data_IF_747852319718
#
_entry.id   IF_747852319718
#
_cell.length_a   1.000
_cell.length_b   1.000
_cell.length_c   1.000
_cell.angle_alpha   90.00
_cell.angle_beta   90.00
_cell.angle_gamma   90.00
#
_symmetry.space_group_name_H-M   'P 1'
#
loop_
_entity.id
_entity.type
_entity.pdbx_description
1 polymer ?
#
# COMPACT_ATOMS: atom_id res chain seq x y z
N UNK A 1 39.89 11.77 -47.13
CA UNK A 1 40.18 12.41 -45.54
C UNK A 1 41.47 11.96 -45.33
N UNK A 2 41.85 10.89 -45.94
CA UNK A 2 43.57 10.67 -46.15
C UNK A 2 44.14 10.77 -46.88
N UNK A 3 44.09 11.95 -47.94
CA UNK A 3 44.67 12.47 -49.73
C UNK A 3 45.47 12.94 -49.00
N UNK A 4 46.05 13.55 -48.14
CA UNK A 4 47.07 14.78 -48.07
C UNK A 4 48.04 13.70 -46.43
N UNK A 5 48.02 12.63 -46.19
CA UNK A 5 48.80 11.69 -45.62
C UNK A 5 50.26 12.22 -46.09
N UNK A 6 51.33 11.84 -45.69
CA UNK A 6 52.72 11.36 -46.21
C UNK A 6 52.39 9.63 -46.78
N UNK A 7 53.18 9.13 -48.01
CA UNK A 7 53.15 8.29 -48.55
C UNK A 7 53.24 6.94 -47.63
N UNK A 8 54.21 7.06 -46.92
CA UNK A 8 54.49 5.69 -45.66
C UNK A 8 53.03 5.72 -44.93
N UNK A 9 52.37 6.34 -44.69
CA UNK A 9 51.04 6.64 -44.45
C UNK A 9 49.92 6.11 -44.94
N UNK A 10 50.17 6.98 -46.02
CA UNK A 10 49.21 6.39 -47.63
C UNK A 10 49.09 4.59 -47.77
N UNK A 11 50.06 3.86 -47.96
CA UNK A 11 50.20 2.59 -48.03
C UNK A 11 48.74 1.71 -46.80
N UNK A 12 49.15 2.57 -45.90
CA UNK A 12 48.34 1.86 -44.58
C UNK A 12 47.00 1.59 -44.98
N UNK A 13 46.50 3.09 -45.91
CA UNK A 13 45.07 2.57 -46.13
C UNK A 13 44.79 2.50 -47.67
N UNK A 14 45.82 1.17 -48.17
CA UNK A 14 45.82 0.45 -49.19
C UNK A 14 44.44 -0.32 -49.19
N UNK A 15 43.50 -0.18 -50.39
CA UNK A 15 42.11 -0.66 -50.66
C UNK A 15 42.75 -2.42 -50.25
N UNK A 16 41.45 -3.48 -49.49
CA UNK A 16 41.74 -4.48 -49.65
C UNK A 16 41.37 -5.24 -51.40
N UNK A 17 42.39 -5.99 -51.54
CA UNK A 17 42.00 -6.64 -53.27
C UNK A 17 40.68 -7.18 -53.11
N UNK A 18 40.16 -7.19 -54.26
CA UNK A 18 38.38 -7.04 -54.10
C UNK A 18 38.26 -8.66 -54.22
N UNK A 19 36.70 -8.75 -53.57
CA UNK A 19 36.23 -9.95 -52.81
C UNK A 19 35.77 -10.99 -54.49
N UNK A 20 36.07 -12.10 -54.08
CA UNK A 20 35.67 -12.72 -54.82
C UNK A 20 33.61 -12.96 -54.90
N UNK A 21 33.40 -13.08 -56.03
CA UNK A 21 31.89 -12.95 -56.29
C UNK A 21 31.63 -14.15 -55.80
N UNK A 22 30.47 -14.59 -55.25
CA UNK A 22 29.61 -15.73 -54.80
C UNK A 22 28.34 -15.51 -55.52
N UNK A 23 27.38 -16.52 -55.86
CA UNK A 23 26.05 -16.25 -55.95
C UNK A 23 25.02 -15.51 -54.64
N UNK A 24 24.44 -15.11 -54.71
CA UNK A 24 23.42 -14.72 -53.53
C UNK A 24 22.96 -15.86 -53.08
N UNK A 25 22.90 -15.98 -51.31
CA UNK A 25 22.04 -16.65 -51.65
C UNK A 25 20.98 -16.96 -51.41
N UNK A 26 19.96 -15.70 -51.59
CA UNK A 26 18.69 -15.11 -51.81
C UNK A 26 17.82 -15.38 -52.88
N UNK A 27 16.82 -15.26 -52.85
CA UNK A 27 15.92 -15.22 -54.10
C UNK A 27 15.80 -13.71 -54.57
N UNK A 28 15.73 -13.13 -55.66
CA UNK A 28 15.91 -11.84 -56.12
C UNK A 28 14.43 -11.22 -55.82
N UNK A 29 14.32 -10.26 -55.53
CA UNK A 29 13.17 -9.45 -54.80
C UNK A 29 11.66 -9.52 -55.90
N UNK A 30 12.00 -10.18 -56.97
CA UNK A 30 10.80 -10.47 -58.27
C UNK A 30 10.01 -11.78 -57.91
N UNK A 31 11.49 -12.73 -57.45
CA UNK A 31 10.95 -13.89 -57.59
C UNK A 31 10.56 -14.37 -55.70
N UNK A 32 10.86 -13.57 -54.99
CA UNK A 32 9.99 -13.65 -53.68
C UNK A 32 8.76 -13.42 -53.42
N UNK A 33 8.04 -15.12 -53.52
CA UNK A 33 6.73 -15.65 -53.00
C UNK A 33 6.59 -16.31 -51.53
N UNK A 34 5.20 -16.03 -50.99
CA UNK A 34 4.85 -16.33 -49.91
C UNK A 34 3.90 -17.77 -50.70
N UNK A 35 3.71 -18.86 -49.49
CA UNK A 35 2.68 -19.89 -50.22
C UNK A 35 1.04 -18.86 -50.35
N UNK A 36 0.27 -19.51 -51.39
CA UNK A 36 -0.88 -19.15 -52.16
C UNK A 36 -1.94 -19.14 -51.00
N UNK A 37 -2.54 -17.97 -50.69
CA UNK A 37 -3.91 -17.83 -50.09
C UNK A 37 -4.43 -19.27 -50.11
N UNK A 38 -5.16 -20.19 -49.09
CA UNK A 38 -6.27 -21.18 -49.31
C UNK A 38 -7.60 -20.52 -48.82
N UNK A 39 -8.45 -21.71 -49.42
CA UNK A 39 -10.18 -21.34 -49.24
C UNK A 39 -10.56 -22.05 -47.19
N UNK A 40 -10.98 -21.69 -47.16
CA UNK A 40 -11.54 -22.05 -45.63
C UNK A 40 -12.70 -23.26 -45.40
N UNK A 41 -12.85 -23.61 -46.79
CA UNK A 41 -13.60 -25.02 -47.18
C UNK A 41 -13.08 -26.12 -46.11
N UNK A 42 -11.60 -26.61 -46.31
CA UNK A 42 -11.06 -27.68 -45.58
C UNK A 42 -11.45 -27.51 -43.82
N UNK A 43 -11.79 -26.51 -43.32
CA UNK A 43 -11.93 -26.55 -41.91
C UNK A 43 -13.29 -27.02 -41.80
N UNK A 44 -14.39 -27.09 -43.02
CA UNK A 44 -15.99 -27.28 -42.40
C UNK A 44 -16.19 -29.09 -41.69
N UNK A 45 -14.88 -29.95 -42.09
CA UNK A 45 -14.61 -31.12 -41.38
C UNK A 45 -14.06 -30.92 -39.97
N UNK A 46 -13.01 -29.75 -39.69
CA UNK A 46 -12.75 -29.48 -38.20
C UNK A 46 -14.18 -29.19 -37.47
N UNK A 47 -15.01 -28.47 -37.94
CA UNK A 47 -16.09 -28.15 -37.63
C UNK A 47 -17.66 -29.25 -37.14
N UNK A 48 -17.09 -30.35 -37.62
CA UNK A 48 -17.92 -31.63 -37.63
C UNK A 48 -17.27 -32.22 -36.23
N UNK A 49 -16.12 -32.31 -36.09
CA UNK A 49 -15.86 -32.90 -34.91
C UNK A 49 -15.25 -31.77 -33.68
N UNK A 50 -15.89 -30.39 -33.94
CA UNK A 50 -15.33 -29.11 -32.44
C UNK A 50 -16.67 -29.54 -31.24
N UNK A 51 -15.97 -30.23 -30.16
CA UNK A 51 -16.66 -30.51 -28.87
C UNK A 51 -16.84 -28.77 -27.93
N UNK A 52 -17.67 -28.38 -28.00
CA UNK A 52 -18.04 -26.87 -26.80
C UNK A 52 -18.03 -26.94 -25.59
N UNK A 53 -16.66 -26.82 -25.47
CA UNK A 53 -15.51 -27.36 -23.94
C UNK A 53 -15.34 -25.71 -23.62
N UNK A 54 -16.43 -24.81 -23.85
CA UNK A 54 -16.20 -23.10 -23.91
C UNK A 54 -16.48 -22.95 -22.15
N UNK A 55 -15.09 -22.50 -21.74
CA UNK A 55 -15.51 -21.87 -20.04
C UNK A 55 -15.01 -20.42 -20.16
N UNK A 56 -16.05 -19.58 -19.72
CA UNK A 56 -16.35 -18.37 -19.48
C UNK A 56 -14.93 -17.63 -19.23
N UNK A 57 -13.89 -16.90 -19.42
CA UNK A 57 -12.78 -16.75 -18.66
C UNK A 57 -13.63 -14.96 -18.36
N UNK A 58 -13.37 -14.53 -16.97
CA UNK A 58 -13.40 -13.98 -16.57
C UNK A 58 -13.26 -12.22 -17.03
N UNK A 59 -13.70 -11.08 -17.16
CA UNK A 59 -12.90 -10.26 -17.79
C UNK A 59 -12.21 -9.67 -16.65
N UNK A 60 -11.38 -8.80 -16.62
CA UNK A 60 -10.87 -7.94 -16.19
C UNK A 60 -11.56 -7.09 -15.11
N UNK A 61 -12.04 -6.29 -15.20
CA UNK A 61 -13.81 -5.69 -15.00
C UNK A 61 -14.60 -6.17 -13.91
N UNK A 62 -15.17 -7.65 -14.56
CA UNK A 62 -15.62 -8.41 -13.75
C UNK A 62 -14.89 -9.12 -12.40
N UNK A 63 -13.88 -9.57 -12.65
CA UNK A 63 -12.62 -9.90 -12.07
C UNK A 63 -12.53 -8.80 -10.51
N UNK A 64 -12.55 -7.18 -10.44
CA UNK A 64 -12.67 -6.27 -10.05
C UNK A 64 -13.62 -6.23 -9.00
N UNK A 65 -14.68 -5.94 -9.88
CA UNK A 65 -15.97 -5.42 -9.02
C UNK A 65 -16.20 -7.00 -8.29
N UNK A 66 -15.93 -8.72 -8.30
CA UNK A 66 -16.35 -9.14 -7.50
C UNK A 66 -15.01 -9.25 -6.26
N UNK A 67 -13.72 -8.83 -6.48
CA UNK A 67 -12.77 -8.43 -5.21
C UNK A 67 -13.58 -7.28 -4.22
N UNK A 68 -14.28 -6.35 -5.01
CA UNK A 68 -14.63 -5.38 -4.52
C UNK A 68 -15.43 -5.44 -3.63
N UNK A 69 -16.75 -6.51 -4.23
CA UNK A 69 -17.90 -7.11 -3.12
C UNK A 69 -17.40 -7.29 -2.47
N UNK A 70 -16.71 -8.84 -2.34
CA UNK A 70 -16.07 -9.77 -1.45
C UNK A 70 -15.44 -8.54 -0.73
N UNK A 71 -14.57 -7.93 -0.74
CA UNK A 71 -14.01 -6.52 0.33
C UNK A 71 -14.92 -6.35 1.37
N UNK A 72 -16.10 -5.65 0.51
CA UNK A 72 -17.40 -5.19 0.90
C UNK A 72 -18.04 -6.01 2.12
N UNK A 73 -18.52 -7.19 1.88
CA UNK A 73 -18.98 -8.25 2.69
C UNK A 73 -17.93 -8.12 3.67
N UNK A 74 -16.63 -8.51 3.89
CA UNK A 74 -15.94 -9.06 4.71
C UNK A 74 -16.00 -7.72 5.54
N UNK A 75 -15.82 -6.55 5.38
CA UNK A 75 -15.88 -5.60 6.07
C UNK A 75 -16.91 -5.09 6.93
N UNK A 76 -18.33 -5.50 6.24
CA UNK A 76 -19.58 -5.64 6.37
C UNK A 76 -20.13 -6.91 7.94
N UNK A 77 -19.63 -8.38 7.96
CA UNK A 77 -19.34 -9.00 8.43
C UNK A 77 -18.38 -8.44 9.62
N UNK A 78 -17.09 -7.76 9.80
CA UNK A 78 -16.46 -7.71 10.63
C UNK A 78 -17.23 -6.24 11.52
N UNK A 79 -18.14 -5.83 10.49
CA UNK A 79 -18.86 -4.49 11.26
C UNK A 79 -20.12 -5.08 12.07
N UNK A 80 -20.64 -6.26 11.93
CA UNK A 80 -21.55 -6.44 11.97
C UNK A 80 -21.46 -7.99 13.56
N UNK A 81 -20.26 -8.40 13.21
CA UNK A 81 -20.24 -9.84 14.11
C UNK A 81 -19.31 -9.01 15.49
N UNK A 82 -18.14 -8.63 14.89
CA UNK A 82 -17.22 -8.24 16.01
C UNK A 82 -17.64 -7.40 17.15
N UNK A 83 -18.88 -6.28 16.67
CA UNK A 83 -19.41 -5.35 17.49
C UNK A 83 -20.40 -5.94 18.35
N UNK A 84 -21.43 -7.48 18.01
CA UNK A 84 -21.93 -8.31 19.08
C UNK A 84 -20.64 -8.39 19.88
N UNK A 85 -19.51 -8.94 20.01
CA UNK A 85 -18.72 -9.51 20.86
C UNK A 85 -18.09 -8.70 22.23
N UNK A 86 -17.83 -7.58 21.32
CA UNK A 86 -17.37 -6.08 22.05
C UNK A 86 -17.69 -5.69 23.39
N UNK A 87 -17.77 -6.09 23.97
CA UNK A 87 -17.79 -5.59 25.41
C UNK A 87 -17.27 -5.03 26.28
N UNK A 88 -17.17 -3.49 26.46
CA UNK A 88 -16.36 -2.78 27.37
C UNK A 88 -16.53 -2.79 29.20
N UNK A 89 -17.54 -3.45 29.31
CA UNK A 89 -17.62 -3.84 30.65
C UNK A 89 -17.00 -4.64 31.17
N UNK A 90 -16.56 -6.03 30.52
CA UNK A 90 -16.34 -6.57 30.87
C UNK A 90 -14.38 -6.98 31.04
N UNK A 91 -14.00 -5.99 30.34
CA UNK A 91 -12.93 -6.01 29.82
C UNK A 91 -12.01 -5.49 31.21
N UNK A 92 -10.83 -6.72 31.77
CA UNK A 92 -9.93 -6.12 33.05
C UNK A 92 -8.82 -4.74 32.74
N UNK A 93 -8.85 -4.20 31.15
CA UNK A 93 -8.39 -2.90 30.98
C UNK A 93 -8.95 -1.76 31.23
N UNK A 94 -9.78 -1.78 30.99
CA UNK A 94 -11.36 -0.57 31.44
C UNK A 94 -11.32 -0.64 32.70
N UNK A 95 -11.00 0.20 34.11
CA UNK A 95 -10.78 -0.12 35.17
C UNK A 95 -11.09 1.44 35.76
N UNK A 96 -12.06 1.59 36.45
CA UNK A 96 -12.84 3.12 36.97
C UNK A 96 -13.88 3.39 36.83
N UNK A 97 -14.64 4.94 36.70
CA UNK A 97 -15.93 4.97 36.56
C UNK A 97 -15.75 5.82 34.99
N UNK A 98 -16.16 5.68 34.30
CA UNK A 98 -16.08 6.25 32.88
C UNK A 98 -16.62 7.62 33.13
N UNK A 99 -17.43 8.19 33.74
CA UNK A 99 -17.47 9.76 34.34
C UNK A 99 -16.32 10.79 34.56
N UNK A 100 -15.10 9.83 35.13
CA UNK A 100 -14.23 10.23 35.78
C UNK A 100 -13.12 9.86 34.62
N UNK A 101 -13.11 9.05 34.11
CA UNK A 101 -11.91 8.77 32.90
C UNK A 101 -11.76 10.12 31.78
N UNK A 102 -11.02 10.37 31.57
CA UNK A 102 -10.08 11.34 30.51
C UNK A 102 -9.78 10.74 29.36
N UNK A 103 -10.36 10.63 27.84
CA UNK A 103 -10.03 9.99 26.89
C UNK A 103 -8.59 11.24 26.25
N UNK A 104 -7.43 10.61 25.53
CA UNK A 104 -6.51 11.68 25.42
C UNK A 104 -6.13 11.05 23.85
N UNK A 105 -6.59 11.56 23.37
CA UNK A 105 -5.83 11.14 21.47
C UNK A 105 -5.05 11.99 21.05
N UNK A 106 -4.30 11.16 20.08
CA UNK A 106 -3.32 12.24 19.13
C UNK A 106 -1.74 12.49 20.15
N UNK A 107 -1.49 11.73 21.02
CA UNK A 107 -0.58 11.60 21.78
C UNK A 107 0.66 11.46 20.90
N UNK A 108 2.28 11.88 21.31
CA UNK A 108 3.36 11.72 20.39
C UNK A 108 3.56 10.24 20.82
N UNK A 109 4.26 9.00 19.71
CA UNK A 109 4.65 7.90 20.10
C UNK A 109 5.36 7.40 21.79
N UNK A 110 6.32 8.65 21.57
CA UNK A 110 7.35 9.07 22.58
C UNK A 110 6.84 9.42 24.29
N UNK A 111 5.85 9.89 24.34
CA UNK A 111 5.34 9.99 25.62
C UNK A 111 4.96 9.28 26.32
N UNK A 112 5.63 9.81 27.99
CA UNK A 112 6.14 8.49 28.85
C UNK A 112 4.84 8.85 29.98
N UNK A 113 4.41 8.12 30.62
CA UNK A 113 3.24 8.61 31.93
C UNK A 113 3.46 9.55 32.62
N UNK A 114 4.96 10.13 32.85
CA UNK A 114 5.29 11.30 33.42
C UNK A 114 4.58 12.32 32.87
N UNK A 115 5.12 12.86 31.49
CA UNK A 115 4.76 13.51 31.26
C UNK A 115 3.19 14.03 31.22
N UNK A 116 2.39 12.91 30.97
CA UNK A 116 1.24 12.99 31.38
C UNK A 116 0.48 13.51 32.91
N UNK A 117 1.39 12.58 33.71
CA UNK A 117 1.29 13.17 34.97
C UNK A 117 1.63 14.75 35.25
N UNK A 118 2.68 15.29 34.60
CA UNK A 118 3.17 16.89 34.75
C UNK A 118 1.78 17.47 34.15
N UNK A 119 1.45 17.09 32.85
CA UNK A 119 0.40 18.70 32.51
C UNK A 119 -0.94 18.08 32.48
N UNK A 120 -1.39 16.98 33.24
CA UNK A 120 -2.31 16.37 33.81
C UNK A 120 -3.11 16.79 35.06
N UNK A 121 -1.76 16.67 35.73
CA UNK A 121 -2.10 17.10 37.21
C UNK A 121 -2.26 18.37 37.82
N UNK A 122 -2.21 19.32 37.19
CA UNK A 122 -2.94 20.81 37.39
C UNK A 122 -4.29 20.60 37.15
N UNK A 123 -4.88 19.84 36.73
CA UNK A 123 -6.33 20.21 36.40
C UNK A 123 -6.86 19.15 38.16
N UNK A 124 -6.68 18.21 38.68
CA UNK A 124 -6.49 17.70 40.17
C UNK A 124 -6.08 16.53 39.77
N UNK A 125 -6.12 15.70 41.15
CA UNK A 125 -5.32 14.46 41.08
C UNK A 125 -5.53 13.24 40.84
N UNK A 126 -4.82 12.08 40.30
CA UNK A 126 -4.91 11.83 38.96
C UNK A 126 -4.99 9.97 40.21
N UNK A 127 -5.93 9.58 39.71
CA UNK A 127 -6.03 7.81 40.43
C UNK A 127 -4.90 7.21 39.48
N UNK A 128 -5.18 6.98 38.25
CA UNK A 128 -4.82 6.19 36.96
C UNK A 128 -4.37 6.79 35.86
N UNK A 129 -3.07 6.35 35.28
CA UNK A 129 -2.87 6.47 33.85
C UNK A 129 -2.79 5.18 33.53
N UNK A 130 -3.01 5.22 31.78
CA UNK A 130 -2.65 3.89 31.51
C UNK A 130 -2.61 4.31 29.60
N UNK A 131 -1.59 4.45 29.08
CA UNK A 131 -1.20 3.82 27.78
C UNK A 131 -1.27 3.47 27.00
N UNK A 132 -2.39 3.13 26.42
CA UNK A 132 -2.28 1.99 25.26
C UNK A 132 -1.49 1.61 24.13
N UNK A 133 -1.07 0.47 24.50
CA UNK A 133 -0.25 -0.52 23.63
C UNK A 133 -1.30 -1.35 22.58
N UNK A 134 -0.24 -1.41 21.34
CA UNK A 134 -0.86 -2.57 20.44
C UNK A 134 -0.44 -3.94 21.26
N UNK A 135 -1.05 -4.83 21.53
CA UNK A 135 -0.73 -6.08 22.47
C UNK A 135 0.01 -7.26 21.63
N UNK A 136 -0.38 -7.04 20.16
CA UNK A 136 0.18 -7.30 18.90
C UNK A 136 1.66 -7.50 18.78
N UNK A 137 2.45 -6.24 19.24
CA UNK A 137 3.62 -5.76 18.95
C UNK A 137 4.54 -6.34 19.65
N UNK A 138 5.72 -6.53 19.43
CA UNK A 138 6.63 -7.21 20.34
C UNK A 138 7.11 -6.54 20.59
N UNK A 139 7.51 -6.40 21.98
CA UNK A 139 8.45 -5.53 23.35
C UNK A 139 9.41 -4.91 23.30
N UNK A 140 10.28 -5.20 21.98
CA UNK A 140 11.49 -4.49 21.53
C UNK A 140 10.98 -4.19 20.25
N UNK A 141 10.12 -3.68 19.77
CA UNK A 141 9.05 -2.93 18.45
C UNK A 141 9.32 -1.69 19.05
N UNK A 142 9.96 -0.66 17.92
CA UNK A 142 9.69 0.47 18.06
C UNK A 142 8.71 1.64 18.49
N UNK A 143 9.12 2.67 19.20
CA UNK A 143 7.18 2.78 19.92
C UNK A 143 6.35 3.52 18.90
N UNK A 144 6.75 3.82 18.05
CA UNK A 144 5.70 3.79 16.55
C UNK A 144 4.85 2.78 16.11
N UNK A 145 5.00 1.57 16.87
CA UNK A 145 4.32 0.23 16.78
C UNK A 145 3.99 -0.33 17.84
N UNK A 146 4.20 0.27 19.31
CA UNK A 146 4.39 -0.12 20.38
C UNK A 146 2.84 0.75 21.07
N UNK A 147 2.73 1.90 20.86
CA UNK A 147 2.07 3.33 21.12
C UNK A 147 1.32 3.43 20.57
N UNK A 148 0.05 2.62 20.82
CA UNK A 148 -1.33 3.63 19.77
C UNK A 148 -1.34 4.99 19.95
N UNK A 149 -0.91 5.86 20.52
CA UNK A 149 -1.22 7.30 20.48
C UNK A 149 -2.60 7.68 21.02
N UNK A 150 -3.03 7.11 22.32
CA UNK A 150 -3.85 7.22 23.43
C UNK A 150 -3.80 6.81 24.38
N UNK A 151 -4.93 7.63 25.40
CA UNK A 151 -4.12 7.08 26.47
C UNK A 151 -5.63 7.26 27.91
N UNK A 152 -6.26 6.49 28.57
CA UNK A 152 -7.13 6.64 29.43
C UNK A 152 -6.32 7.29 31.03
N UNK A 153 -7.50 8.47 31.62
CA UNK A 153 -7.01 8.81 32.61
C UNK A 153 -7.94 9.24 33.68
N UNK A 154 -7.93 8.51 34.44
CA UNK A 154 -8.99 8.46 35.91
C UNK A 154 -8.18 9.19 36.94
N UNK A 155 -9.44 10.26 36.97
CA UNK A 155 -9.50 11.15 37.99
C UNK A 155 -10.10 10.87 39.47
N UNK A 156 -9.35 11.14 40.47
CA UNK A 156 -10.05 11.02 41.98
C UNK A 156 -12.04 11.68 41.97
N UNK A 157 -12.23 13.06 41.31
CA UNK A 157 -13.63 14.00 41.36
C UNK A 157 -13.54 13.95 39.63
N UNK A 158 -14.66 13.23 39.71
CA UNK A 158 -15.72 13.87 38.34
C UNK A 158 -15.42 15.51 38.01
N UNK A 159 -15.78 16.32 38.63
CA UNK A 159 -15.32 17.92 38.48
C UNK A 159 -14.15 17.91 38.28
N UNK A 160 -12.95 17.35 37.94
CA UNK A 160 -11.65 17.17 37.74
C UNK A 160 -11.50 17.09 36.63
N UNK A 161 -12.19 16.27 36.04
CA UNK A 161 -12.39 15.64 34.71
C UNK A 161 -13.24 16.42 33.72
N UNK A 162 -14.27 17.32 34.14
CA UNK A 162 -15.18 17.91 33.90
C UNK A 162 -15.23 19.00 34.01
N UNK A 163 -14.72 19.89 34.66
CA UNK A 163 -14.35 21.13 35.20
C UNK A 163 -14.04 22.43 33.72
N UNK A 164 -12.92 21.23 33.23
CA UNK A 164 -11.98 21.82 32.13
C UNK A 164 -11.62 21.18 30.97
N UNK A 165 -12.21 20.75 30.92
CA UNK A 165 -11.99 20.03 29.28
C UNK A 165 -12.70 21.03 28.94
N UNK A 166 -11.76 21.77 27.89
CA UNK A 166 -11.49 23.06 27.11
C UNK A 166 -12.91 22.53 26.16
N UNK A 167 -14.32 23.32 26.17
CA UNK A 167 -15.05 23.03 25.25
C UNK A 167 -14.40 23.30 23.72
N UNK A 168 -14.11 22.53 22.81
CA UNK A 168 -13.51 22.61 21.59
C UNK A 168 -12.08 23.80 21.60
N UNK A 169 -10.51 23.30 21.54
CA UNK A 169 -9.84 23.58 21.58
C UNK A 169 -10.08 24.53 19.92
N UNK A 170 -10.25 25.65 19.45
CA UNK A 170 -10.30 25.83 18.45
C UNK A 170 -9.51 25.72 17.79
N UNK A 171 -9.15 24.74 16.49
CA UNK A 171 -8.03 23.92 15.80
C UNK A 171 -6.56 24.17 16.01
N UNK A 172 -5.78 23.78 16.68
CA UNK A 172 -4.66 24.19 16.79
C UNK A 172 -3.98 24.68 15.53
N UNK A 173 -3.72 25.84 15.48
CA UNK A 173 -3.02 25.84 13.69
C UNK A 173 -1.90 25.94 13.61
N UNK A 174 -1.58 24.73 13.51
CA UNK A 174 0.16 24.42 13.41
C UNK A 174 0.58 25.35 12.18
N UNK A 175 1.59 26.35 12.24
CA UNK A 175 1.72 26.72 10.89
C UNK A 175 2.72 25.74 10.42
N UNK A 176 2.66 25.65 9.12
CA UNK A 176 3.30 24.62 8.28
C UNK A 176 4.97 24.44 8.68
N UNK A 177 5.59 23.64 8.59
CA UNK A 177 6.78 24.20 9.42
C UNK A 177 7.43 24.04 7.68
N UNK A 178 8.12 25.13 7.27
CA UNK A 178 8.93 25.48 6.03
C UNK A 178 9.99 24.48 6.55
N UNK A 179 10.35 23.18 5.48
CA UNK A 179 11.25 22.23 5.16
C UNK A 179 12.01 23.10 4.27
N UNK A 180 12.75 24.32 4.27
CA UNK A 180 14.06 24.00 3.02
C UNK A 180 14.58 23.02 2.68
#
# INVERSE_FOLDING_TARGET
>A
MTDKLPPNLLVLFAPRPPVRYLPPSDHAPEDRKTHDITGIAPYVEALKNYEDNYQPTESWLQRKDRLKAEKRERIHKLLTEDVKEYKPKEDPNARGDGFKTLFVGRLSYDTEVKDLEREFGRFGPIERIRIVTDVTADENAPPKKKNRGYAFIVYEREKDMKGKTPQSFPSCYFPPANYR
#
